data_IF_171080773982
#
_entry.id   IF_171080773982
#
_cell.length_a   1.000
_cell.length_b   1.000
_cell.length_c   1.000
_cell.angle_alpha   90.00
_cell.angle_beta   90.00
_cell.angle_gamma   90.00
#
_symmetry.space_group_name_H-M   'P 1'
#
loop_
_entity.id
_entity.type
_entity.pdbx_description
1 polymer ?
#
# COMPACT_ATOMS: atom_id res chain seq x y z
N UNK A 1 -38.43 13.33 -10.94
CA UNK A 1 -37.34 13.16 -10.44
C UNK A 1 -35.55 13.11 -11.24
N UNK A 2 -35.49 13.85 -11.33
CA UNK A 2 -34.08 14.07 -12.32
C UNK A 2 -32.64 13.56 -11.79
N UNK A 3 -32.76 12.37 -12.37
CA UNK A 3 -31.06 11.75 -12.51
C UNK A 3 -29.88 12.18 -13.23
N UNK A 4 -29.56 12.80 -12.77
CA UNK A 4 -28.24 12.89 -13.27
C UNK A 4 -27.87 12.31 -14.08
N UNK A 5 -26.72 12.22 -15.10
CA UNK A 5 -26.39 11.08 -15.43
C UNK A 5 -24.77 10.83 -14.47
N UNK A 6 -24.51 9.62 -14.18
CA UNK A 6 -23.35 9.28 -13.42
C UNK A 6 -23.58 9.63 -11.82
N UNK A 7 -24.85 10.22 -11.51
CA UNK A 7 -24.87 9.65 -9.96
C UNK A 7 -24.70 8.80 -9.59
N UNK A 8 -25.12 7.53 -10.24
CA UNK A 8 -24.56 6.17 -9.07
C UNK A 8 -23.21 5.87 -9.59
N UNK A 9 -22.24 6.28 -10.95
CA UNK A 9 -20.79 6.05 -10.34
C UNK A 9 -20.34 7.11 -9.16
N UNK A 10 -20.94 8.42 -9.17
CA UNK A 10 -20.37 9.39 -7.95
C UNK A 10 -21.29 8.93 -6.69
N UNK A 11 -21.95 8.30 -6.66
CA UNK A 11 -22.26 7.29 -5.13
C UNK A 11 -21.44 6.09 -5.30
N UNK A 12 -20.98 5.33 -5.78
CA UNK A 12 -20.05 4.18 -5.72
C UNK A 12 -18.59 4.98 -5.37
N UNK A 13 -18.42 5.93 -5.92
CA UNK A 13 -16.88 6.38 -6.34
C UNK A 13 -16.75 6.88 -4.44
N UNK A 14 -17.92 7.56 -3.82
CA UNK A 14 -17.96 8.32 -2.49
C UNK A 14 -17.73 6.84 -1.59
N UNK A 15 -18.78 6.40 -2.17
CA UNK A 15 -19.13 4.46 -0.95
C UNK A 15 -17.78 4.12 -1.00
N UNK A 16 -17.00 4.29 -2.07
CA UNK A 16 -15.61 3.80 -1.97
C UNK A 16 -14.22 4.67 -1.47
N UNK A 17 -14.52 6.10 -1.47
CA UNK A 17 -13.79 6.66 -0.71
C UNK A 17 -13.17 6.49 0.64
N UNK A 18 -11.63 6.27 0.55
CA UNK A 18 -11.25 6.14 1.75
C UNK A 18 -10.53 7.51 2.29
N UNK A 19 -10.47 8.40 3.54
CA UNK A 19 -9.72 9.23 3.52
C UNK A 19 -7.88 8.98 4.48
N UNK A 20 -7.98 7.99 4.12
CA UNK A 20 -7.04 7.30 4.64
C UNK A 20 -5.42 7.45 3.32
N UNK A 21 -6.40 7.08 1.78
CA UNK A 21 -5.44 7.20 0.82
C UNK A 21 -4.59 8.77 0.38
N UNK A 22 -3.42 9.03 0.71
CA UNK A 22 -2.80 10.22 0.46
C UNK A 22 -2.34 10.50 -0.96
N UNK A 23 -2.57 9.51 -2.34
CA UNK A 23 -2.23 9.94 -3.88
C UNK A 23 -3.32 8.94 -4.04
N UNK A 24 -3.45 9.43 -5.72
CA UNK A 24 -4.59 8.96 -6.23
C UNK A 24 -4.30 7.80 -7.01
N UNK A 25 -3.03 7.68 -7.10
CA UNK A 25 -2.09 6.14 -7.35
C UNK A 25 -2.54 4.90 -5.59
N UNK A 26 -2.51 5.29 -4.93
CA UNK A 26 -3.30 4.68 -3.37
C UNK A 26 -4.74 4.48 -3.63
N UNK A 27 -5.17 5.46 -3.87
CA UNK A 27 -7.15 5.36 -3.96
C UNK A 27 -6.98 4.03 -5.30
N UNK A 28 -6.30 4.45 -6.66
CA UNK A 28 -6.68 3.25 -7.25
C UNK A 28 -5.59 1.38 -7.26
N UNK A 29 -4.82 1.43 -6.75
CA UNK A 29 -4.80 0.59 -6.02
C UNK A 29 -5.73 -0.22 -4.78
N UNK A 30 -6.50 0.63 -3.86
CA UNK A 30 -6.93 0.25 -3.05
C UNK A 30 -8.40 -0.19 -4.08
N UNK A 31 -8.84 0.40 -5.39
CA UNK A 31 -9.92 -0.26 -5.62
C UNK A 31 -9.68 -1.37 -6.71
N UNK A 32 -8.63 -1.66 -7.09
CA UNK A 32 -7.90 -2.97 -7.54
C UNK A 32 -8.46 -4.01 -6.42
N UNK A 33 -7.44 -3.57 -5.18
CA UNK A 33 -7.84 -4.73 -4.08
C UNK A 33 -9.70 -5.07 -3.78
N UNK A 34 -10.13 -4.38 -4.16
CA UNK A 34 -11.64 -4.23 -3.84
C UNK A 34 -12.26 -4.89 -4.15
N UNK A 35 -11.81 -5.08 -5.97
CA UNK A 35 -12.25 -5.39 -6.91
C UNK A 35 -11.68 -7.05 -7.28
N UNK A 36 -10.84 -7.14 -6.87
CA UNK A 36 -10.05 -8.58 -6.22
C UNK A 36 -10.71 -9.66 -5.14
N UNK A 37 -11.60 -9.08 -4.46
CA UNK A 37 -12.44 -9.43 -3.31
C UNK A 37 -11.50 -10.26 -2.15
N UNK A 38 -10.10 -9.97 -2.33
CA UNK A 38 -9.22 -10.00 -0.84
C UNK A 38 -9.80 -9.71 0.71
N UNK A 39 -10.68 -9.03 0.97
CA UNK A 39 -11.33 -8.83 2.02
C UNK A 39 -11.55 -7.43 2.49
N UNK A 40 -10.97 -7.00 3.62
CA UNK A 40 -11.21 -5.55 4.55
C UNK A 40 -10.25 -4.87 3.84
N UNK A 41 -9.76 -3.66 3.22
CA UNK A 41 -8.73 -3.01 3.02
C UNK A 41 -8.26 -2.04 3.76
N UNK A 42 -7.26 -1.75 4.92
CA UNK A 42 -6.86 -1.28 5.78
C UNK A 42 -5.73 -0.14 5.30
N UNK A 43 -6.20 0.92 5.06
CA UNK A 43 -4.82 2.13 4.86
C UNK A 43 -4.11 2.34 6.13
N UNK A 44 -2.96 3.00 5.30
CA UNK A 44 -2.10 3.82 6.44
C UNK A 44 -1.52 3.01 7.71
N UNK A 45 -1.24 1.66 7.17
CA UNK A 45 -1.49 0.47 8.72
C UNK A 45 0.38 0.85 8.67
N UNK A 46 0.26 0.93 9.94
CA UNK A 46 1.86 1.24 10.73
C UNK A 46 2.28 0.20 11.36
N UNK A 47 3.68 -0.38 10.84
CA UNK A 47 4.22 -1.17 11.46
C UNK A 47 5.70 -0.90 12.02
N UNK A 48 5.52 -1.67 13.42
CA UNK A 48 6.68 -1.10 14.50
C UNK A 48 8.14 -2.22 14.28
N UNK A 49 9.15 -1.88 13.73
CA UNK A 49 9.85 -2.43 13.54
C UNK A 49 11.66 -2.04 14.05
N UNK A 50 12.21 -2.84 15.17
CA UNK A 50 13.66 -2.06 15.30
C UNK A 50 13.19 -0.44 16.27
N UNK A 51 11.89 -0.47 16.52
CA UNK A 51 12.19 0.90 17.54
C UNK A 51 11.63 2.07 16.35
N UNK A 52 11.37 1.83 15.13
CA UNK A 52 10.94 2.96 14.16
C UNK A 52 10.09 2.28 13.90
N UNK A 53 9.00 3.03 13.35
CA UNK A 53 7.26 3.03 12.56
C UNK A 53 7.53 3.68 11.69
N UNK A 54 7.16 2.46 10.18
CA UNK A 54 6.84 2.53 8.64
C UNK A 54 5.50 2.64 8.97
N UNK A 55 4.94 3.49 7.69
CA UNK A 55 3.47 3.30 7.42
C UNK A 55 3.33 2.62 6.12
N UNK A 56 2.78 1.67 5.88
CA UNK A 56 2.40 0.90 4.56
C UNK A 56 1.24 1.67 4.11
N UNK A 57 0.90 1.68 2.66
CA UNK A 57 -0.44 2.37 2.06
C UNK A 57 -1.10 1.46 2.15
N UNK A 58 -1.28 0.44 1.90
CA UNK A 58 -2.67 -0.47 1.79
C UNK A 58 -1.93 -2.02 2.81
N UNK A 59 -3.17 -2.56 3.43
CA UNK A 59 -3.15 -3.89 4.45
C UNK A 59 -4.91 -4.53 4.06
N UNK A 60 -4.48 -5.91 3.65
CA UNK A 60 -5.20 -7.05 3.35
C UNK A 60 -4.28 -8.15 4.24
N UNK A 61 -5.33 -8.54 5.36
CA UNK A 61 -5.03 -9.40 6.07
C UNK A 61 -3.49 -9.36 7.07
N UNK A 62 -2.75 -10.21 6.58
CA UNK A 62 -0.97 -10.26 6.79
C UNK A 62 -0.25 -9.52 5.66
N UNK A 63 -0.96 -9.06 4.74
CA UNK A 63 -0.52 -8.76 3.30
C UNK A 63 -0.59 -7.16 2.95
N UNK A 64 0.69 -6.65 2.81
CA UNK A 64 0.90 -5.03 2.38
C UNK A 64 0.67 -5.01 1.48
N UNK A 65 0.28 -3.73 0.51
CA UNK A 65 0.59 -3.13 -1.08
C UNK A 65 0.59 -1.70 -0.49
N UNK A 66 2.22 -1.61 -1.34
CA UNK A 66 2.39 -0.35 -1.72
C UNK A 66 2.20 0.30 -3.16
N UNK A 67 2.03 1.43 -2.82
CA UNK A 67 1.58 1.91 -4.01
C UNK A 67 3.33 2.64 -4.52
N UNK A 68 4.30 2.34 -5.30
CA UNK A 68 5.54 3.16 -5.62
C UNK A 68 4.98 4.34 -6.82
N UNK A 69 4.83 5.09 -6.17
CA UNK A 69 4.32 6.54 -7.12
C UNK A 69 6.21 7.12 -7.62
N UNK A 70 7.01 6.62 -7.65
CA UNK A 70 7.91 7.09 -7.91
C UNK A 70 8.02 7.43 -9.38
N UNK A 71 7.80 8.44 -10.21
CA UNK A 71 8.72 8.32 -11.34
C UNK A 71 10.20 8.10 -11.80
N UNK A 72 11.10 7.12 -11.96
CA UNK A 72 12.34 6.90 -11.39
C UNK A 72 12.95 7.70 -11.36
N UNK A 73 13.75 7.31 -10.14
CA UNK A 73 14.63 8.13 -9.70
C UNK A 73 15.83 8.53 -10.60
N UNK A 74 15.46 10.05 -11.22
CA UNK A 74 16.45 10.33 -12.13
C UNK A 74 17.91 10.56 -11.26
N UNK A 75 18.76 10.84 -11.89
CA UNK A 75 19.99 11.11 -11.01
C UNK A 75 19.92 12.95 -11.26
N UNK A 76 20.54 13.65 -10.16
CA UNK A 76 20.84 15.49 -10.58
C UNK A 76 21.13 15.43 -11.46
N UNK A 77 21.98 15.02 -12.06
CA UNK A 77 22.16 15.38 -13.69
C UNK A 77 21.64 14.86 -14.34
N UNK A 78 20.51 14.19 -14.51
CA UNK A 78 19.44 14.01 -15.71
C UNK A 78 18.28 14.58 -15.20
N UNK A 79 18.02 15.62 -14.03
CA UNK A 79 16.96 16.83 -13.72
C UNK A 79 16.00 16.07 -12.73
N UNK A 80 17.27 14.88 -11.60
CA UNK A 80 16.46 14.38 -10.87
C UNK A 80 16.73 14.81 -9.44
N UNK A 81 15.37 15.01 -8.66
CA UNK A 81 15.62 15.89 -6.89
C UNK A 81 16.43 15.05 -5.78
N UNK A 82 17.23 13.60 -6.02
CA UNK A 82 17.76 12.80 -5.29
C UNK A 82 19.01 13.57 -4.70
N UNK A 83 19.37 13.69 -3.56
CA UNK A 83 20.64 13.84 -2.85
C UNK A 83 21.39 13.30 -2.00
N UNK A 84 20.99 12.11 -2.29
CA UNK A 84 21.80 11.07 -2.26
C UNK A 84 21.94 9.68 -2.91
N UNK A 85 23.18 8.86 -3.65
CA UNK A 85 23.01 8.25 -4.13
C UNK A 85 22.25 7.02 -4.19
N UNK A 86 21.50 6.70 -5.53
CA UNK A 86 20.62 5.54 -5.77
C UNK A 86 20.77 4.23 -4.93
N UNK A 87 22.33 3.74 -5.14
CA UNK A 87 22.42 2.58 -4.29
C UNK A 87 22.09 2.52 -3.02
N UNK A 88 22.02 3.76 -2.27
CA UNK A 88 21.97 3.91 -0.82
C UNK A 88 20.50 3.96 -0.37
N UNK A 89 19.98 4.39 -0.91
CA UNK A 89 18.18 4.44 -1.23
C UNK A 89 17.51 3.07 -1.63
N UNK A 90 17.85 2.03 -2.42
CA UNK A 90 17.79 0.74 -2.90
C UNK A 90 18.38 -0.15 -1.68
N UNK A 91 18.99 -0.07 -0.97
CA UNK A 91 19.76 -0.91 -0.01
C UNK A 91 18.92 -0.62 1.51
N UNK A 92 18.46 0.66 1.74
CA UNK A 92 17.70 1.38 2.82
C UNK A 92 16.02 0.69 2.84
N UNK A 93 15.67 0.79 1.59
CA UNK A 93 14.20 0.55 0.92
C UNK A 93 14.38 -1.44 1.05
N UNK A 94 15.51 -2.13 0.51
CA UNK A 94 15.63 -3.47 0.75
C UNK A 94 15.64 -4.09 2.80
N UNK A 95 16.58 -3.30 3.12
CA UNK A 95 16.25 -3.67 4.77
C UNK A 95 15.10 -3.65 5.12
N UNK A 96 14.55 -2.01 5.05
CA UNK A 96 13.03 -1.63 5.48
C UNK A 96 12.18 -3.02 5.17
N UNK A 97 12.10 -3.41 3.82
CA UNK A 97 10.92 -4.15 2.90
C UNK A 97 11.39 -5.99 4.08
N UNK A 98 12.81 -6.15 4.11
CA UNK A 98 13.06 -7.32 5.25
C UNK A 98 12.61 -6.89 6.47
N UNK A 99 12.91 -6.17 7.23
CA UNK A 99 12.52 -6.40 8.40
C UNK A 99 11.13 -6.20 8.77
N UNK A 100 10.38 -5.62 7.58
CA UNK A 100 8.92 -5.49 7.70
C UNK A 100 8.29 -7.28 7.52
N UNK A 101 8.96 -7.41 6.70
CA UNK A 101 8.20 -9.04 6.26
C UNK A 101 8.79 -9.60 7.58
N UNK A 102 9.99 -9.71 8.13
CA UNK A 102 10.32 -10.52 9.45
C UNK A 102 9.28 -10.16 10.28
N UNK A 103 7.96 -9.35 10.85
CA UNK A 103 7.49 -9.77 11.62
C UNK A 103 6.17 -10.37 11.21
N UNK A 104 5.99 -11.26 9.99
CA UNK A 104 5.28 -12.16 9.32
C UNK A 104 4.42 -11.56 8.86
N UNK A 105 4.77 -10.61 7.92
CA UNK A 105 3.81 -9.42 7.29
C UNK A 105 4.34 -10.12 5.63
N UNK A 106 3.66 -9.94 4.49
CA UNK A 106 3.88 -10.27 2.96
C UNK A 106 3.54 -8.64 2.34
N UNK A 107 4.24 -8.42 1.25
CA UNK A 107 4.57 -7.35 0.60
C UNK A 107 4.47 -7.21 -0.88
N UNK A 108 3.39 -7.05 -1.65
CA UNK A 108 3.50 -6.56 -3.05
C UNK A 108 3.65 -5.08 -2.70
N UNK A 109 4.44 -4.28 -4.27
CA UNK A 109 4.34 -3.04 -4.73
C UNK A 109 3.32 -2.68 -6.13
N UNK A 110 2.83 -2.25 -6.67
CA UNK A 110 2.22 -1.39 -7.40
C UNK A 110 2.63 -0.28 -7.41
N UNK A 111 2.73 -0.07 -9.26
CA UNK A 111 3.44 1.24 -9.86
C UNK A 111 2.16 1.74 -11.13
N UNK A 112 2.14 2.89 -11.15
CA UNK A 112 1.42 3.89 -11.81
C UNK A 112 1.17 2.84 -13.03
N UNK A 113 2.09 2.17 -14.13
CA UNK A 113 2.23 1.29 -15.06
C UNK A 113 0.95 0.20 -14.81
N UNK A 114 1.02 -0.36 -13.40
CA UNK A 114 0.23 -1.37 -13.35
C UNK A 114 -1.28 -1.24 -13.34
N UNK A 115 -1.33 -0.13 -12.98
CA UNK A 115 -2.77 0.47 -12.86
C UNK A 115 -4.09 -0.01 -13.88
N UNK A 116 -3.68 0.16 -15.15
CA UNK A 116 -3.92 0.31 -16.33
C UNK A 116 -3.91 -0.65 -17.78
N UNK A 117 -4.74 -0.74 -18.38
CA UNK A 117 -4.80 -1.47 -19.43
C UNK A 117 -4.92 -2.64 -19.50
N UNK A 118 -3.78 -3.85 -20.23
CA UNK A 118 -3.58 -5.58 -19.49
C UNK A 118 -2.73 -5.61 -18.67
N UNK A 119 -2.11 -4.36 -18.22
CA UNK A 119 -1.30 -4.19 -17.07
C UNK A 119 -2.03 -4.70 -15.61
N UNK A 120 -2.82 -4.36 -15.62
CA UNK A 120 -3.97 -4.14 -14.29
C UNK A 120 -4.20 -5.38 -14.07
N UNK A 121 -4.73 -6.20 -15.14
CA UNK A 121 -5.05 -7.82 -15.07
C UNK A 121 -3.68 -8.43 -14.91
N UNK A 122 -2.38 -8.07 -15.07
CA UNK A 122 -1.54 -8.78 -14.50
C UNK A 122 -1.07 -8.78 -13.63
N UNK A 123 -1.11 -7.53 -13.18
CA UNK A 123 -1.03 -6.89 -11.58
C UNK A 123 -1.90 -7.64 -10.56
N UNK A 124 -3.07 -7.46 -11.27
CA UNK A 124 -4.07 -8.35 -10.24
C UNK A 124 -3.59 -9.91 -9.93
N UNK A 125 -3.41 -10.34 -11.51
CA UNK A 125 -2.99 -11.54 -10.66
C UNK A 125 -2.07 -11.85 -9.92
N UNK A 126 -0.86 -11.28 -10.09
CA UNK A 126 0.45 -11.30 -9.16
C UNK A 126 -0.19 -10.76 -7.74
N UNK A 127 -0.51 -10.21 -7.47
CA UNK A 127 -1.36 -9.47 -6.58
C UNK A 127 -1.98 -11.04 -5.07
N UNK A 128 -2.93 -11.45 -6.14
CA UNK A 128 -3.95 -12.57 -5.73
C UNK A 128 -2.41 -13.64 -5.54
N UNK A 129 -2.11 -14.23 -5.93
CA UNK A 129 -0.75 -14.87 -5.68
C UNK A 129 0.14 -14.72 -5.05
N UNK A 130 0.45 -13.28 -4.68
CA UNK A 130 1.79 -13.30 -3.24
C UNK A 130 0.64 -13.07 -2.06
N UNK A 131 -0.27 -12.50 -2.01
CA UNK A 131 -1.76 -12.67 -0.83
C UNK A 131 -1.34 -14.18 -0.79
N UNK A 132 -1.92 -14.89 -1.52
CA UNK A 132 -1.98 -16.47 -1.18
C UNK A 132 -0.96 -17.14 -0.82
N UNK A 133 0.33 -16.94 -0.96
CA UNK A 133 1.50 -17.27 -0.34
C UNK A 133 1.60 -16.94 0.79
N UNK A 134 1.21 -15.11 1.16
CA UNK A 134 1.32 -14.71 2.39
C UNK A 134 0.34 -15.37 3.83
N UNK A 135 -0.88 -15.63 3.02
CA UNK A 135 -1.89 -16.43 3.98
C UNK A 135 -1.70 -17.87 4.07
N UNK A 136 -0.95 -18.40 3.18
CA UNK A 136 -0.08 -19.74 3.29
C UNK A 136 0.72 -20.08 4.46
N UNK A 137 1.62 -18.72 4.69
CA UNK A 137 2.92 -19.03 5.46
C UNK A 137 2.61 -18.54 6.91
N UNK A 138 1.27 -17.22 6.82
CA UNK A 138 1.33 -16.39 7.93
C UNK A 138 -0.33 -16.28 8.69
N UNK A 139 -1.41 -16.83 7.80
CA UNK A 139 -2.16 -16.83 7.99
C UNK A 139 -3.68 -16.20 7.84
N UNK A 140 -4.36 -16.04 7.17
CA UNK A 140 -5.56 -15.11 7.07
C UNK A 140 -5.78 -13.85 7.83
N UNK A 141 -5.41 -14.11 8.97
CA UNK A 141 -5.33 -12.75 10.09
C UNK A 141 -4.36 -12.19 10.61
N UNK A 142 -4.35 -10.72 10.89
CA UNK A 142 -3.33 -9.84 11.36
C UNK A 142 -3.26 -10.46 12.92
N UNK A 143 -2.02 -11.05 12.93
CA UNK A 143 -1.38 -11.50 14.59
C UNK A 143 -1.96 -9.77 15.59
N UNK A 144 -2.82 -10.73 16.86
CA UNK A 144 -2.93 -10.05 17.79
C UNK A 144 -1.98 -8.85 18.43
N UNK A 145 -1.02 -9.21 18.55
CA UNK A 145 0.22 -8.32 19.16
C UNK A 145 0.77 -7.14 18.05
N UNK A 146 0.51 -7.63 16.37
CA UNK A 146 0.76 -6.49 15.37
C UNK A 146 -0.12 -5.85 15.38
N UNK A 147 -1.66 -5.98 15.46
CA UNK A 147 -3.08 -5.59 15.76
C UNK A 147 -3.06 -4.09 17.23
N UNK A 148 -2.33 -4.80 17.62
CA UNK A 148 -2.50 -4.06 19.39
C UNK A 148 -1.36 -2.81 19.05
N UNK A 149 -0.17 -3.04 18.67
CA UNK A 149 1.22 -2.00 18.27
C UNK A 149 0.69 -1.45 17.38
N UNK A 150 0.00 -1.72 16.18
CA UNK A 150 -0.63 -0.67 15.40
C UNK A 150 -1.67 0.54 15.90
N UNK A 151 -2.43 0.13 16.89
CA UNK A 151 -3.72 0.51 17.38
C UNK A 151 -2.76 1.21 18.51
N UNK A 152 -2.03 1.25 19.08
CA UNK A 152 -1.33 1.68 20.26
C UNK A 152 -0.21 2.96 18.79
N UNK A 153 0.41 2.73 18.15
CA UNK A 153 0.93 3.61 17.32
C UNK A 153 -0.09 4.92 16.53
N UNK A 154 -1.18 4.52 16.00
CA UNK A 154 -2.09 4.94 15.63
C UNK A 154 -2.26 6.60 16.39
N UNK A 155 -2.48 6.31 18.02
CA UNK A 155 -2.84 6.39 19.15
C UNK A 155 -2.16 7.61 19.51
N UNK A 156 -0.84 7.30 19.87
CA UNK A 156 0.51 7.60 19.83
C UNK A 156 1.32 8.83 19.00
N UNK A 157 1.11 8.20 17.71
CA UNK A 157 1.90 8.75 16.70
C UNK A 157 1.22 9.46 15.45
N UNK A 158 1.52 10.54 15.22
CA UNK A 158 0.09 11.60 14.56
C UNK A 158 1.32 11.23 13.32
N UNK A 159 0.86 10.87 12.33
CA UNK A 159 1.31 10.63 11.03
C UNK A 159 1.27 11.84 10.30
N UNK A 160 2.44 12.17 9.85
CA UNK A 160 2.80 13.58 9.59
C UNK A 160 2.39 13.40 7.99
N UNK A 161 1.47 13.79 7.25
CA UNK A 161 0.81 14.18 6.20
C UNK A 161 2.02 14.36 5.00
N UNK A 162 2.04 13.83 3.93
CA UNK A 162 3.03 14.67 2.96
C UNK A 162 2.37 15.65 2.23
N UNK A 163 2.71 16.77 2.75
CA UNK A 163 2.87 18.03 1.97
C UNK A 163 2.89 17.87 0.47
#
# INVERSE_FOLDING_TARGET
MWCWPGVRTAREAVALADGGAESPGESLTRLLLVELGLGPVDTQFPVSVGGRVYWADLRVGCHLVEFDGRVKVRSVGDGGVASRPAEDVLWEERRRQTAICGEGLGMSRVEWADLFGSRREATGRRILAEHAVTRERFGDRLPEHLAERAALVRRTTPRRRSA
#
